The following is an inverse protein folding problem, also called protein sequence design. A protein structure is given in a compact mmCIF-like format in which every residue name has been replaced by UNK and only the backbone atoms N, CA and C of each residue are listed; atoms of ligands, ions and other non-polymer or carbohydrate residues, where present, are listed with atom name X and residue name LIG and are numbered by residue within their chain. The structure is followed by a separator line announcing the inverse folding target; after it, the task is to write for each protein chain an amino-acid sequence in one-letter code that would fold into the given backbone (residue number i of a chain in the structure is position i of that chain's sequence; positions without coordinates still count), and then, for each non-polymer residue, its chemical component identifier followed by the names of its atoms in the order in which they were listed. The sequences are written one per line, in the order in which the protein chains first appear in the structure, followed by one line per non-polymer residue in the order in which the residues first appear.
data_IF_758179710350
#
_entry.id   IF_758179710350
#
_cell.length_a   1.000
_cell.length_b   1.000
_cell.length_c   1.000
_cell.angle_alpha   90.00
_cell.angle_beta   90.00
_cell.angle_gamma   90.00
#
_symmetry.space_group_name_H-M   'P 1'
#
loop_
_entity.id
_entity.type
_entity.pdbx_description
1 polymer ?
#
# COMPACT_ATOMS: atom_id res chain seq x y z
N UNK A 1 20.65 -33.49 -4.91
CA UNK A 1 19.44 -33.66 -4.94
C UNK A 1 18.32 -32.43 -3.55
N UNK A 2 18.23 -31.12 -3.83
CA UNK A 2 18.21 -30.34 -3.48
C UNK A 2 17.21 -29.03 -4.03
N UNK A 3 16.31 -28.84 -3.92
CA UNK A 3 15.34 -28.24 -5.33
C UNK A 3 15.89 -26.88 -5.64
N UNK A 4 16.19 -26.73 -7.34
CA UNK A 4 15.50 -25.28 -7.38
C UNK A 4 14.66 -24.82 -7.21
N UNK A 5 14.84 -23.39 -6.33
CA UNK A 5 13.95 -22.77 -5.70
C UNK A 5 14.03 -21.34 -6.44
N UNK A 6 13.19 -20.85 -7.36
CA UNK A 6 13.43 -19.58 -8.37
C UNK A 6 13.28 -18.32 -7.16
N UNK A 7 14.06 -17.86 -7.49
CA UNK A 7 14.02 -16.49 -6.78
C UNK A 7 12.69 -15.63 -6.91
N UNK A 8 12.45 -15.09 -5.99
CA UNK A 8 11.18 -14.24 -6.58
C UNK A 8 11.86 -13.27 -7.31
N UNK A 9 11.30 -13.45 -8.26
CA UNK A 9 11.36 -12.45 -10.04
C UNK A 9 10.18 -11.22 -9.65
N UNK A 10 10.41 -10.10 -9.48
CA UNK A 10 10.14 -9.09 -9.29
C UNK A 10 9.59 -8.48 -10.80
N UNK A 11 8.88 -8.28 -11.30
CA UNK A 11 8.30 -8.25 -12.64
C UNK A 11 9.72 -7.26 -13.80
N UNK A 12 9.64 -7.34 -14.49
CA UNK A 12 10.53 -7.21 -15.87
C UNK A 12 11.11 -5.52 -16.04
N UNK A 13 12.15 -5.49 -15.93
CA UNK A 13 13.14 -4.19 -16.59
C UNK A 13 12.31 -3.83 -17.65
N UNK A 14 11.94 -2.79 -18.57
CA UNK A 14 11.63 -2.13 -19.77
C UNK A 14 10.10 -0.82 -19.30
N UNK A 15 10.32 0.32 -20.07
CA UNK A 15 10.05 1.85 -19.81
C UNK A 15 8.54 2.04 -19.18
N UNK A 16 7.64 1.14 -19.36
CA UNK A 16 6.56 1.37 -18.86
C UNK A 16 5.89 0.18 -18.04
N UNK A 17 5.65 0.89 -16.97
CA UNK A 17 5.06 0.08 -15.82
C UNK A 17 5.18 -0.56 -14.58
N UNK A 18 5.51 0.13 -13.41
CA UNK A 18 5.19 -0.57 -11.84
C UNK A 18 6.19 -1.19 -11.18
N UNK A 19 7.07 -0.85 -10.43
CA UNK A 19 8.21 -1.42 -9.25
C UNK A 19 7.48 -2.37 -8.22
N UNK A 20 6.11 -2.20 -8.66
CA UNK A 20 5.05 -2.38 -6.60
C UNK A 20 4.51 -4.01 -7.05
N UNK A 21 5.12 -4.54 -7.79
CA UNK A 21 4.50 -6.10 -8.26
C UNK A 21 5.57 -7.52 -8.68
N UNK A 22 5.64 -8.34 -8.48
CA UNK A 22 5.77 -9.69 -8.43
C UNK A 22 4.92 -10.38 -9.74
N UNK A 23 5.66 -11.47 -10.69
CA UNK A 23 5.58 -12.30 -11.94
C UNK A 23 4.67 -12.85 -11.25
N UNK A 24 5.04 -13.72 -9.79
CA UNK A 24 5.02 -14.83 -9.43
C UNK A 24 3.48 -14.45 -8.55
N UNK A 25 2.94 -13.98 -8.18
CA UNK A 25 1.57 -14.07 -7.32
C UNK A 25 0.66 -13.70 -8.34
N UNK A 26 -0.94 -14.03 -7.95
CA UNK A 26 -1.84 -14.46 -9.49
C UNK A 26 -2.48 -12.63 -9.87
N UNK A 27 -2.53 -11.80 -8.40
CA UNK A 27 -2.82 -10.69 -8.62
C UNK A 27 -1.99 -9.32 -8.43
N UNK A 28 -2.32 -8.05 -8.63
CA UNK A 28 -1.93 -6.92 -8.08
C UNK A 28 -3.57 -6.03 -7.79
N UNK A 29 -3.11 -5.36 -6.30
CA UNK A 29 -4.17 -4.44 -5.83
C UNK A 29 -3.88 -3.14 -5.53
N UNK A 30 -4.53 -2.24 -5.45
CA UNK A 30 -4.62 -0.52 -5.22
C UNK A 30 -5.59 -0.65 -3.48
N UNK A 31 -5.08 -0.48 -2.48
CA UNK A 31 -5.58 -0.10 -1.15
C UNK A 31 -5.30 1.44 -1.15
N UNK A 32 -6.76 1.98 -1.21
CA UNK A 32 -6.97 3.58 -1.14
C UNK A 32 -6.85 3.01 0.17
N UNK A 33 -5.85 4.46 0.66
CA UNK A 33 -5.62 4.97 2.03
C UNK A 33 -6.83 5.75 2.40
N UNK A 34 -7.64 5.71 3.33
CA UNK A 34 -8.45 7.17 3.98
C UNK A 34 -7.76 8.37 4.08
N UNK A 35 -8.37 9.55 3.36
CA UNK A 35 -7.83 10.67 3.36
C UNK A 35 -8.16 11.43 4.96
N UNK A 36 -7.44 12.29 5.26
CA UNK A 36 -7.11 12.87 6.43
C UNK A 36 -7.72 14.31 5.55
N UNK A 37 -9.00 14.46 6.62
CA UNK A 37 -9.83 15.89 6.58
C UNK A 37 -9.41 16.35 7.84
N UNK A 38 -10.36 18.11 8.21
CA UNK A 38 -10.28 18.63 9.04
C UNK A 38 -10.27 18.03 10.24
N UNK A 39 -9.57 18.49 11.38
CA UNK A 39 -9.97 17.24 13.12
C UNK A 39 -9.17 16.02 12.74
N UNK A 40 -8.96 15.62 11.98
CA UNK A 40 -7.91 14.20 12.26
C UNK A 40 -9.20 13.21 11.07
N UNK A 41 -10.53 13.91 10.78
CA UNK A 41 -11.44 13.16 10.22
C UNK A 41 -10.96 12.05 8.94
N UNK A 42 -11.23 10.77 9.29
CA UNK A 42 -10.90 9.76 7.77
C UNK A 42 -12.14 9.88 6.99
N UNK A 43 -11.46 10.27 5.34
CA UNK A 43 -12.67 10.05 4.44
C UNK A 43 -12.47 8.56 3.70
N UNK A 44 -13.12 8.14 3.69
CA UNK A 44 -13.36 6.80 2.31
C UNK A 44 -12.64 7.68 1.14
N UNK A 45 -12.36 7.36 0.04
CA UNK A 45 -12.43 7.46 -1.52
C UNK A 45 -13.98 7.33 -1.96
N UNK A 46 -14.35 5.84 -2.32
CA UNK A 46 -15.71 5.80 -2.38
C UNK A 46 -16.86 6.58 -2.55
N UNK A 47 -16.89 7.45 -1.07
CA UNK A 47 -18.15 8.57 -0.94
C UNK A 47 -17.88 9.73 -1.86
N UNK A 48 -16.16 10.00 -1.40
CA UNK A 48 -15.98 11.08 -1.97
C UNK A 48 -16.19 11.12 -3.81
N UNK A 49 -15.51 10.06 -4.40
CA UNK A 49 -16.23 9.47 -5.65
C UNK A 49 -17.61 9.73 -6.13
N UNK A 50 -18.45 9.08 -4.97
CA UNK A 50 -19.60 9.03 -5.38
C UNK A 50 -20.35 10.61 -5.89
N UNK A 51 -20.25 11.67 -4.35
CA UNK A 51 -20.15 12.88 -3.97
C UNK A 51 -19.73 13.82 -5.54
N UNK A 52 -18.27 13.13 -5.87
CA UNK A 52 -18.22 14.28 -6.79
C UNK A 52 -18.82 14.03 -8.43
N UNK A 53 -19.25 12.66 -8.27
CA UNK A 53 -20.09 12.20 -9.77
C UNK A 53 -21.69 13.01 -9.67
N UNK A 54 -22.23 13.10 -8.87
CA UNK A 54 -23.20 13.63 -8.28
C UNK A 54 -24.04 15.00 -9.13
N UNK A 55 -22.57 15.83 -9.34
CA UNK A 55 -22.39 17.10 -9.18
C UNK A 55 -22.30 17.58 -10.55
N UNK A 56 -21.33 16.69 -11.53
CA UNK A 56 -21.43 16.51 -13.38
C UNK A 56 -22.82 16.82 -13.79
N UNK A 57 -23.88 16.69 -13.00
CA UNK A 57 -25.13 16.90 -13.75
C UNK A 57 -25.47 15.78 -14.60
N UNK A 58 -25.05 15.19 -14.94
CA UNK A 58 -25.32 14.17 -15.82
C UNK A 58 -26.05 12.88 -15.34
N UNK A 59 -26.63 12.28 -16.17
CA UNK A 59 -27.80 11.64 -15.93
C UNK A 59 -26.67 10.16 -15.46
N UNK A 60 -25.67 10.02 -15.76
CA UNK A 60 -24.89 8.94 -15.79
C UNK A 60 -24.85 8.05 -14.20
N UNK A 61 -24.66 6.77 -14.11
CA UNK A 61 -24.84 6.13 -12.76
C UNK A 61 -23.14 6.47 -12.06
N UNK A 62 -24.08 6.72 -10.72
CA UNK A 62 -22.75 6.91 -9.97
C UNK A 62 -21.54 6.37 -10.57
N UNK A 63 -20.27 6.94 -10.49
CA UNK A 63 -19.14 6.14 -10.71
C UNK A 63 -18.22 5.69 -9.90
N UNK A 64 -18.21 3.99 -9.56
CA UNK A 64 -17.27 3.24 -8.76
C UNK A 64 -16.35 3.63 -8.69
N UNK A 65 -15.20 3.40 -7.42
CA UNK A 65 -14.17 4.08 -7.53
C UNK A 65 -13.10 2.88 -8.47
N UNK A 66 -12.52 3.86 -9.12
CA UNK A 66 -11.48 3.01 -10.14
C UNK A 66 -9.71 2.81 -9.55
N UNK A 67 -9.49 1.58 -9.78
CA UNK A 67 -7.96 1.38 -9.41
C UNK A 67 -7.19 2.78 -9.97
N UNK A 68 -7.42 2.88 -11.37
CA UNK A 68 -6.68 4.15 -11.85
C UNK A 68 -6.80 5.28 -11.39
N UNK A 69 -8.15 5.60 -10.31
CA UNK A 69 -8.47 6.95 -9.64
C UNK A 69 -7.28 7.86 -9.27
N UNK A 70 -7.35 8.88 -9.51
CA UNK A 70 -6.33 9.73 -9.24
C UNK A 70 -6.84 11.40 -8.43
N UNK A 71 -6.41 11.13 -7.55
CA UNK A 71 -6.37 12.44 -6.42
C UNK A 71 -6.22 13.80 -6.70
N UNK A 72 -5.36 14.27 -8.06
CA UNK A 72 -5.67 15.26 -9.09
C UNK A 72 -6.86 15.99 -9.36
N UNK A 73 -7.64 14.94 -10.38
CA UNK A 73 -8.74 14.30 -10.87
C UNK A 73 -9.97 14.33 -9.52
N UNK A 74 -9.70 13.82 -8.35
CA UNK A 74 -10.91 13.86 -7.53
C UNK A 74 -10.57 15.75 -6.07
N UNK A 75 -9.58 16.00 -6.41
CA UNK A 75 -9.69 17.03 -5.45
C UNK A 75 -10.06 18.24 -6.14
N UNK A 76 -10.23 18.47 -7.79
CA UNK A 76 -10.52 19.74 -8.23
C UNK A 76 -12.38 19.79 -8.33
N UNK A 77 -12.75 18.32 -8.16
CA UNK A 77 -14.33 18.27 -8.02
C UNK A 77 -14.72 18.25 -6.84
N UNK A 78 -13.60 18.40 -5.51
CA UNK A 78 -13.93 18.25 -3.94
C UNK A 78 -14.02 19.29 -3.75
N UNK A 79 -12.64 20.19 -4.36
CA UNK A 79 -12.81 22.16 -4.41
C UNK A 79 -14.13 22.66 -4.93
N UNK A 80 -14.86 22.55 -5.85
CA UNK A 80 -15.74 22.47 -6.40
C UNK A 80 -17.25 22.31 -5.53
N UNK A 81 -17.02 21.26 -4.55
CA UNK A 81 -17.88 21.18 -4.05
C UNK A 81 -18.35 21.66 -2.22
N UNK A 82 -16.77 22.59 -2.21
CA UNK A 82 -16.72 23.54 -0.97
C UNK A 82 -16.21 22.79 -0.29
N UNK A 83 -15.52 20.91 -0.48
CA UNK A 83 -14.66 20.21 0.36
C UNK A 83 -13.52 20.95 0.85
N UNK A 84 -13.18 22.04 0.95
CA UNK A 84 -12.01 22.81 1.47
C UNK A 84 -11.32 21.96 2.47
N UNK A 85 -9.93 21.49 2.57
CA UNK A 85 -9.40 20.89 3.60
C UNK A 85 -8.85 19.56 3.59
N UNK A 86 -9.54 18.82 2.53
CA UNK A 86 -8.94 17.40 2.53
C UNK A 86 -7.78 17.70 1.64
N UNK A 87 -6.29 17.19 2.69
CA UNK A 87 -5.10 17.26 2.10
C UNK A 87 -4.16 16.07 1.97
N UNK A 88 -4.19 15.14 0.77
CA UNK A 88 -3.41 13.67 0.15
C UNK A 88 -2.48 13.90 0.55
N UNK A 89 -1.55 15.18 0.88
CA UNK A 89 -0.02 14.95 1.78
C UNK A 89 0.05 14.64 2.99
N UNK A 90 -1.20 14.88 3.84
CA UNK A 90 -1.25 14.46 5.34
C UNK A 90 -2.50 12.88 5.39
N UNK A 91 -2.49 12.21 4.36
CA UNK A 91 -2.85 11.11 4.23
C UNK A 91 -2.01 9.70 4.86
N UNK A 92 -2.07 9.44 6.11
CA UNK A 92 -1.55 8.19 6.79
C UNK A 92 -2.15 7.19 7.00
N UNK A 93 -2.21 6.03 6.84
CA UNK A 93 -3.07 4.82 7.34
C UNK A 93 -3.72 5.44 8.71
N UNK A 94 -2.58 5.77 9.84
CA UNK A 94 -3.09 5.52 11.01
C UNK A 94 -3.09 3.78 11.74
N UNK A 95 -3.39 4.02 12.76
CA UNK A 95 -2.96 2.71 14.11
C UNK A 95 -4.12 2.08 13.25
N UNK A 96 -5.23 2.29 13.25
CA UNK A 96 -6.78 1.18 13.13
C UNK A 96 -6.57 0.83 11.95
N UNK A 97 -6.20 1.30 11.09
CA UNK A 97 -6.09 0.84 9.05
C UNK A 97 -4.64 -0.17 9.72
N UNK A 98 -3.59 0.45 9.68
CA UNK A 98 -2.30 -0.62 9.99
C UNK A 98 -2.99 -1.89 10.58
N UNK A 99 -3.24 -1.18 11.92
CA UNK A 99 -3.86 -2.94 12.77
C UNK A 99 -4.90 -4.10 11.95
N UNK A 100 -5.87 -3.27 11.53
CA UNK A 100 -6.44 -4.18 10.69
C UNK A 100 -5.91 -4.85 9.28
N UNK A 101 -5.00 -3.84 8.78
CA UNK A 101 -4.43 -4.55 7.41
C UNK A 101 -3.17 -5.79 7.75
N UNK A 102 -2.89 -5.50 9.20
CA UNK A 102 -1.51 -6.49 9.62
C UNK A 102 -2.66 -7.73 10.02
N UNK A 103 -3.68 -7.43 10.36
CA UNK A 103 -4.76 -8.97 10.80
C UNK A 103 -5.25 -9.34 9.09
N UNK A 104 -5.42 -8.61 8.04
CA UNK A 104 -5.79 -9.28 6.79
C UNK A 104 -4.43 -9.98 6.69
N UNK A 105 -3.13 -9.08 6.40
CA UNK A 105 -1.95 -9.87 5.88
C UNK A 105 -1.42 -11.26 6.54
N UNK A 106 -1.84 -11.60 7.80
CA UNK A 106 -1.35 -12.50 8.75
C UNK A 106 -1.87 -13.37 8.53
N UNK A 107 -3.44 -13.92 7.94
CA UNK A 107 -4.19 -14.66 7.32
C UNK A 107 -3.51 -15.98 6.79
N UNK A 108 -3.49 -16.57 7.43
CA UNK A 108 -2.88 -17.99 6.91
C UNK A 108 -1.80 -18.38 6.50
N UNK A 109 -0.71 -17.21 7.34
CA UNK A 109 0.86 -17.48 7.87
C UNK A 109 0.72 -17.48 8.89
N UNK A 110 1.96 -18.44 9.45
CA UNK A 110 2.54 -19.00 10.60
C UNK A 110 2.55 -18.14 11.89
N UNK A 111 2.14 -17.94 12.68
CA UNK A 111 1.98 -16.45 13.98
C UNK A 111 3.20 -16.53 14.50
N UNK A 112 4.02 -17.17 14.02
CA UNK A 112 5.84 -16.77 14.29
C UNK A 112 6.77 -16.15 13.28
N UNK A 113 5.58 -16.23 12.06
CA UNK A 113 6.26 -15.75 10.49
C UNK A 113 6.33 -14.66 10.84
N UNK A 114 8.26 -13.93 10.26
CA UNK A 114 8.34 -12.70 10.30
C UNK A 114 8.33 -12.17 8.67
N UNK A 115 8.19 -10.96 9.18
CA UNK A 115 8.15 -9.99 7.57
C UNK A 115 9.60 -9.13 7.63
N UNK A 116 9.97 -9.02 6.34
CA UNK A 116 10.98 -8.19 6.31
C UNK A 116 10.69 -6.95 5.46
N UNK A 117 10.85 -6.04 6.32
CA UNK A 117 10.46 -4.81 6.22
C UNK A 117 11.87 -3.81 5.72
N UNK A 118 11.44 -2.99 4.64
CA UNK A 118 12.28 -2.20 4.23
C UNK A 118 12.27 -0.79 3.79
N UNK A 119 12.74 -0.22 4.63
CA UNK A 119 12.81 1.46 5.03
C UNK A 119 13.91 2.11 4.35
N UNK A 120 13.44 3.51 4.38
CA UNK A 120 14.64 4.46 3.80
C UNK A 120 15.26 4.79 4.99
N UNK A 121 16.50 4.73 4.95
CA UNK A 121 17.89 5.45 5.39
C UNK A 121 17.50 6.81 6.05
N UNK A 122 17.14 6.97 7.87
CA UNK A 122 17.10 8.48 7.70
C UNK A 122 15.57 8.57 8.28
N UNK A 123 14.62 8.48 7.20
CA UNK A 123 13.34 7.92 7.36
C UNK A 123 12.74 7.08 8.26
N UNK A 124 13.76 5.97 8.70
CA UNK A 124 13.42 4.76 9.88
C UNK A 124 13.51 5.74 10.93
N UNK A 125 13.17 6.36 11.48
CA UNK A 125 13.44 7.30 12.27
C UNK A 125 12.82 6.19 13.79
N UNK A 126 13.93 5.89 14.39
CA UNK A 126 14.10 5.14 15.32
C UNK A 126 13.16 3.81 14.85
N UNK A 127 13.81 2.78 14.51
CA UNK A 127 13.22 1.57 14.15
C UNK A 127 12.80 0.61 15.43
N UNK A 128 12.03 1.19 16.23
CA UNK A 128 11.56 0.67 17.82
C UNK A 128 12.48 -0.59 18.34
N UNK A 129 13.57 -0.18 18.39
CA UNK A 129 14.79 -1.13 18.77
C UNK A 129 15.30 -2.38 17.71
N UNK A 130 14.39 -2.26 16.13
CA UNK A 130 14.75 -3.42 15.34
C UNK A 130 16.39 -2.92 14.86
N UNK A 131 16.96 -4.14 14.69
CA UNK A 131 18.30 -4.28 14.32
C UNK A 131 18.65 -4.40 12.94
N UNK A 132 18.83 -3.48 12.15
CA UNK A 132 19.07 -3.82 10.54
C UNK A 132 19.66 -5.45 10.33
N UNK A 133 18.69 -6.09 9.01
CA UNK A 133 19.65 -7.50 8.89
C UNK A 133 20.10 -7.75 7.72
N UNK A 134 21.47 -8.29 7.27
CA UNK A 134 21.82 -9.01 6.49
C UNK A 134 20.82 -8.71 5.17
N UNK A 135 20.67 -8.05 3.99
CA UNK A 135 19.42 -8.27 2.87
C UNK A 135 19.96 -10.03 2.31
N UNK A 136 18.84 -10.47 2.44
CA UNK A 136 19.02 -11.96 1.42
C UNK A 136 19.27 -11.85 -0.13
N UNK A 137 20.05 -12.70 -1.03
CA UNK A 137 20.41 -12.19 -2.29
C UNK A 137 19.36 -12.09 -3.19
N UNK A 138 17.91 -12.63 -2.50
CA UNK A 138 16.94 -13.17 -3.03
C UNK A 138 15.73 -11.55 -3.05
N UNK A 139 16.27 -11.04 -2.28
CA UNK A 139 15.84 -9.73 -2.08
C UNK A 139 16.71 -8.10 -2.34
N UNK A 140 17.99 -8.39 -2.84
CA UNK A 140 18.85 -7.54 -2.78
C UNK A 140 18.52 -6.75 -3.90
N UNK A 141 17.54 -6.34 -5.00
CA UNK A 141 16.80 -6.16 -6.10
C UNK A 141 16.13 -5.35 -5.32
N UNK A 142 15.01 -5.57 -4.33
CA UNK A 142 14.30 -4.85 -3.48
C UNK A 142 15.07 -3.74 -2.85
N UNK A 143 15.85 -3.73 -1.49
CA UNK A 143 17.43 -3.51 -0.94
C UNK A 143 17.75 -2.52 -1.93
N UNK A 144 18.20 -2.23 -3.16
CA UNK A 144 18.52 -1.19 -3.95
C UNK A 144 17.59 0.00 -5.10
N UNK A 145 16.48 -0.42 -4.38
CA UNK A 145 15.69 0.32 -5.12
C UNK A 145 15.01 1.87 -4.20
N UNK A 146 14.73 2.71 -4.94
CA UNK A 146 14.59 3.63 -4.20
C UNK A 146 16.02 4.48 -3.35
N UNK A 147 17.21 4.45 -4.36
CA UNK A 147 17.92 4.54 -3.51
C UNK A 147 18.94 4.13 -1.95
N UNK A 148 18.76 3.03 -2.19
CA UNK A 148 19.02 1.92 -0.82
C UNK A 148 18.04 1.62 0.24
N UNK A 149 17.76 0.74 0.54
CA UNK A 149 17.14 0.62 1.87
C UNK A 149 17.31 -0.56 2.78
N UNK A 150 16.97 -0.02 3.92
CA UNK A 150 17.63 -0.74 5.36
C UNK A 150 16.36 -1.82 5.46
N UNK A 151 16.67 -3.10 5.68
CA UNK A 151 16.17 -4.42 5.78
C UNK A 151 15.70 -4.38 7.39
N UNK A 152 14.57 -5.00 8.02
CA UNK A 152 14.53 -5.44 9.29
C UNK A 152 13.44 -6.27 9.17
N UNK A 153 13.38 -7.35 10.01
CA UNK A 153 12.71 -8.47 10.35
C UNK A 153 11.72 -8.10 11.72
N UNK A 154 10.56 -8.52 11.59
CA UNK A 154 9.76 -8.62 12.66
C UNK A 154 8.07 -9.11 12.16
N UNK A 155 7.10 -9.53 13.09
CA UNK A 155 5.83 -9.82 12.76
C UNK A 155 5.30 -9.11 11.99
N UNK A 156 4.24 -9.71 11.15
CA UNK A 156 3.25 -8.50 10.47
C UNK A 156 2.61 -7.40 11.38
N UNK A 157 2.31 -7.76 12.40
CA UNK A 157 1.84 -7.19 13.50
C UNK A 157 2.77 -5.39 13.72
N UNK A 158 3.75 -5.61 13.55
CA UNK A 158 4.87 -4.60 13.78
C UNK A 158 4.26 -2.87 12.74
N UNK A 159 3.32 -3.74 11.82
CA UNK A 159 2.93 -2.18 11.04
C UNK A 159 2.10 -1.83 11.82
N UNK A 160 1.23 -1.93 12.92
CA UNK A 160 0.63 -1.21 13.77
C UNK A 160 0.89 -0.83 14.33
N UNK A 161 1.80 -1.51 15.30
CA UNK A 161 2.55 -1.02 16.39
C UNK A 161 3.61 0.18 16.09
N UNK A 162 4.30 0.29 14.84
CA UNK A 162 4.76 1.24 14.58
C UNK A 162 4.76 2.79 14.54
N UNK A 163 2.64 2.35 14.59
CA UNK A 163 2.09 3.53 14.56
C UNK A 163 1.35 3.81 15.69
N UNK A 164 1.73 3.26 17.03
CA UNK A 164 0.53 3.41 18.12
C UNK A 164 1.42 4.47 18.65
N UNK A 165 2.63 5.23 18.53
CA UNK A 165 2.57 6.30 19.47
C UNK A 165 3.13 7.70 18.18
N UNK A 166 2.99 7.22 17.43
CA UNK A 166 2.97 8.35 16.33
C UNK A 166 2.24 8.02 14.81
N UNK A 167 1.12 8.13 14.78
CA UNK A 167 0.16 8.26 13.37
C UNK A 167 0.77 8.73 11.94
N UNK A 168 1.59 9.33 12.44
CA UNK A 168 2.11 10.20 11.20
C UNK A 168 3.35 9.19 10.67
N UNK A 169 3.39 7.99 11.41
CA UNK A 169 4.78 7.38 10.69
C UNK A 169 4.50 6.58 9.43
N UNK A 170 5.53 7.28 8.94
CA UNK A 170 5.47 6.65 7.31
C UNK A 170 5.57 5.00 7.55
N UNK A 171 4.68 4.52 6.23
CA UNK A 171 5.14 2.99 6.31
C UNK A 171 6.11 2.28 5.61
N UNK A 172 6.66 1.15 6.01
CA UNK A 172 7.43 0.62 5.13
C UNK A 172 7.96 0.64 3.52
N UNK A 173 8.35 1.26 3.03
CA UNK A 173 8.59 0.82 1.43
C UNK A 173 8.01 -0.56 0.83
N UNK A 174 8.34 -1.64 1.57
CA UNK A 174 8.54 -2.48 0.87
C UNK A 174 7.48 -3.49 2.45
N UNK A 175 7.12 -4.68 2.29
CA UNK A 175 7.06 -5.55 3.28
C UNK A 175 6.67 -7.07 2.51
N UNK A 176 7.43 -7.94 2.55
CA UNK A 176 7.74 -9.48 2.08
C UNK A 176 7.98 -10.62 3.19
N UNK A 177 6.95 -10.92 3.33
CA UNK A 177 6.97 -11.94 4.23
C UNK A 177 7.68 -13.42 3.97
N UNK A 178 8.52 -14.11 4.90
CA UNK A 178 9.13 -15.47 4.84
C UNK A 178 8.85 -16.22 3.60
N UNK A 179 7.63 -16.38 3.43
CA UNK A 179 6.77 -17.44 2.51
C UNK A 179 6.79 -17.29 1.28
N UNK A 180 6.51 -15.67 1.05
CA UNK A 180 6.50 -15.12 -0.39
C UNK A 180 4.55 -14.96 -0.63
N UNK A 181 4.06 -14.94 0.03
CA UNK A 181 2.06 -15.10 0.36
C UNK A 181 1.94 -14.07 -0.44
N UNK A 182 2.95 -12.72 0.11
CA UNK A 182 2.06 -11.15 -0.52
C UNK A 182 3.87 -10.39 -0.97
N UNK A 183 3.40 -9.27 -1.85
CA UNK A 183 4.61 -7.86 -1.57
C UNK A 183 3.64 -7.07 -1.17
N UNK A 184 3.74 -6.08 -0.62
CA UNK A 184 3.11 -4.61 0.08
C UNK A 184 3.70 -3.75 -0.81
N UNK A 185 3.78 -2.97 -1.47
CA UNK A 185 4.63 -1.77 -1.58
C UNK A 185 3.94 -0.20 -1.26
N UNK A 186 4.40 0.62 -0.41
CA UNK A 186 4.54 1.76 -0.31
C UNK A 186 5.27 2.76 -0.62
N UNK A 187 6.20 2.93 -1.69
CA UNK A 187 6.85 3.39 -3.08
C UNK A 187 7.16 5.01 -2.36
N UNK A 188 6.68 5.79 -1.27
CA UNK A 188 6.55 6.98 -1.49
C UNK A 188 5.15 7.36 -1.86
N UNK A 189 4.04 8.17 -1.06
CA UNK A 189 2.77 8.38 -1.03
C UNK A 189 1.80 8.04 -0.79
N UNK A 190 0.75 9.15 -0.87
CA UNK A 190 0.13 9.20 0.70
C UNK A 190 -1.22 8.14 0.61
N UNK A 191 -2.33 8.32 -0.33
CA UNK A 191 -2.98 7.63 -0.65
C UNK A 191 -3.51 6.11 -0.95
N UNK A 192 -2.48 5.54 -1.83
CA UNK A 192 -2.59 4.10 -1.64
C UNK A 192 -1.37 3.11 -1.05
N UNK A 193 -1.69 1.94 -1.22
CA UNK A 193 -0.81 1.13 -0.64
C UNK A 193 -1.23 -0.05 -1.90
N UNK A 194 -0.05 -0.39 -2.79
CA UNK A 194 -0.38 -1.89 -3.68
C UNK A 194 -0.07 -2.84 -3.19
N UNK A 195 -0.86 -4.22 -3.20
CA UNK A 195 -0.97 -5.07 -2.58
C UNK A 195 -0.24 -6.35 -4.20
N UNK A 196 0.39 -7.05 -4.16
CA UNK A 196 0.72 -8.38 -5.14
C UNK A 196 0.77 -9.48 -4.13
N UNK A 197 -0.80 -10.15 -4.51
CA UNK A 197 -0.95 -11.53 -3.65
C UNK A 197 -2.17 -12.69 -4.41
N UNK A 198 -2.48 -13.27 -3.61
CA UNK A 198 -3.54 -14.59 -4.39
C UNK A 198 -5.01 -13.65 -4.41
N UNK A 199 -6.10 -13.82 -5.18
CA UNK A 199 -7.01 -13.35 -5.23
C UNK A 199 -8.03 -13.31 -4.41
N UNK A 200 -7.77 -14.33 -3.64
CA UNK A 200 -8.31 -14.65 -1.89
C UNK A 200 -8.13 -13.33 -1.20
N UNK A 201 -6.76 -13.42 -0.79
CA UNK A 201 -6.50 -11.90 -0.09
C UNK A 201 -6.89 -10.67 -0.47
N UNK A 202 -7.11 -10.66 -1.74
CA UNK A 202 -7.69 -9.51 -2.05
C UNK A 202 -9.48 -9.60 -1.30
N UNK A 203 -9.97 -10.61 -1.74
CA UNK A 203 -11.29 -10.76 -1.19
C UNK A 203 -11.30 -10.69 0.38
N UNK A 204 -10.25 -10.97 0.89
CA UNK A 204 -10.02 -10.91 2.29
C UNK A 204 -9.65 -9.68 2.89
N UNK A 205 -9.27 -9.02 2.21
CA UNK A 205 -8.81 -7.30 2.46
C UNK A 205 -10.20 -6.24 2.12
N UNK A 206 -11.21 -6.72 0.94
CA UNK A 206 -12.53 -5.96 0.70
C UNK A 206 -13.36 -6.86 2.29
N UNK A 207 -13.46 -7.79 2.81
CA UNK A 207 -14.19 -8.49 3.46
C UNK A 207 -13.92 -7.79 5.10
N UNK A 208 -12.96 -6.93 5.12
CA UNK A 208 -12.66 -6.38 6.03
C UNK A 208 -12.66 -4.74 6.15
N UNK A 209 -13.24 -4.30 4.87
CA UNK A 209 -13.35 -2.98 4.83
C UNK A 209 -13.04 -1.95 4.18
N UNK A 210 -11.44 -2.49 3.59
CA UNK A 210 -11.00 -1.82 3.03
C UNK A 210 -11.64 -1.61 1.59
N UNK A 211 -11.24 -0.22 1.11
CA UNK A 211 -11.41 -0.01 -0.20
C UNK A 211 -9.92 -0.79 -1.33
N UNK A 212 -10.82 -1.67 -2.17
CA UNK A 212 -9.23 -2.72 -3.29
C UNK A 212 -10.02 -2.65 -4.16
N UNK A 213 -9.04 -2.07 -5.45
CA UNK A 213 -9.27 -2.28 -6.60
C UNK A 213 -8.14 -3.36 -7.47
N UNK A 214 -8.32 -4.05 -8.24
CA UNK A 214 -7.85 -5.04 -8.78
C UNK A 214 -6.89 -3.93 -9.90
N UNK A 215 -5.33 -4.33 -10.28
CA UNK A 215 -5.11 -3.41 -11.28
C UNK A 215 -4.12 -4.54 -12.30
N UNK A 216 -4.44 -4.37 -13.24
CA UNK A 216 -4.11 -4.84 -14.60
C UNK A 216 -1.95 -4.15 -14.79
N UNK A 217 -1.77 -5.37 -15.26
CA UNK A 217 -0.54 -5.35 -14.41
C UNK A 217 0.64 -4.05 -15.60
N UNK A 218 -0.29 -3.96 -16.88
CA UNK A 218 0.68 -3.30 -18.07
C UNK A 218 -0.19 -2.19 -17.73
N UNK A 219 -0.98 -1.84 -16.44
CA UNK A 219 -1.21 -0.08 -16.55
C UNK A 219 -0.14 1.09 -15.90
N UNK A 220 -0.45 1.99 -16.08
CA UNK A 220 0.39 3.33 -15.35
C UNK A 220 -0.56 3.18 -13.93
N UNK A 221 0.46 3.32 -13.01
CA UNK A 221 -0.62 3.55 -11.68
C UNK A 221 -0.47 4.87 -11.19
N UNK A 222 -0.87 5.50 -10.71
CA UNK A 222 -0.84 7.40 -10.33
C UNK A 222 0.28 7.37 -9.50
N UNK A 223 1.13 8.45 -9.38
CA UNK A 223 2.15 8.75 -9.14
C UNK A 223 1.78 9.50 -7.83
N UNK A 224 3.00 9.56 -7.25
CA UNK A 224 3.27 11.21 -6.13
C UNK A 224 1.92 12.07 -6.44
N UNK A 225 0.76 11.73 -4.97
CA UNK A 225 -0.09 12.98 -4.93
C UNK A 225 -1.13 12.94 -6.10
N UNK A 226 -1.12 11.88 -7.39
CA UNK A 226 -1.91 12.31 -8.11
C UNK A 226 -3.04 11.52 -8.53
#
# INVERSE_FOLDING_TARGET
MTRDQPAPSVGPEGPEVSAFTTSTHEVTARVFVPLVGERESRWPWGPLVAETTALSGSPAPVRPLSSTQRWSDLSVDLQALGREGLDVSRATPGRTFCVALASVLARGQDAAAECSFFLWPGYAGETDGLEPVVVPTALEELSRREGGLVLHRAPVSWLGDRTADDEHRRLPVFVWPADGSFLLACPVYHDSLYVSCSAQLVEDLRAAGFEVEVIARDIEVPGEGD
#
